data_IF_593716697926
#
_entry.id   IF_593716697926
#
_cell.length_a   1.000
_cell.length_b   1.000
_cell.length_c   1.000
_cell.angle_alpha   90.00
_cell.angle_beta   90.00
_cell.angle_gamma   90.00
#
_symmetry.space_group_name_H-M   'P 1'
#
loop_
_entity.id
_entity.type
_entity.pdbx_description
1 polymer ?
#
# COMPACT_ATOMS: atom_id res chain seq x y z
N UNK A 1 -6.37 -21.24 11.56
CA UNK A 1 -6.85 -22.60 11.23
C UNK A 1 -6.63 -23.18 10.07
N UNK A 2 -6.47 -22.66 9.38
CA UNK A 2 -6.27 -23.39 7.49
C UNK A 2 -4.89 -24.21 7.35
N UNK A 3 -3.98 -23.73 8.15
CA UNK A 3 -2.62 -23.91 7.96
C UNK A 3 -2.38 -25.73 7.90
N UNK A 4 -2.69 -26.19 9.28
CA UNK A 4 -2.77 -27.61 9.38
C UNK A 4 -3.67 -28.63 8.36
N UNK A 5 -4.43 -28.17 7.85
CA UNK A 5 -5.22 -29.00 7.03
C UNK A 5 -4.39 -28.96 5.25
N UNK A 6 -3.83 -27.58 5.37
CA UNK A 6 -2.80 -27.61 4.03
C UNK A 6 -1.70 -28.08 4.25
N UNK A 7 -1.06 -28.18 5.43
CA UNK A 7 0.33 -29.45 5.56
C UNK A 7 -0.01 -31.22 5.89
N UNK A 8 -1.43 -31.10 5.96
CA UNK A 8 -1.88 -32.94 5.82
C UNK A 8 -2.28 -32.96 4.49
N UNK A 9 -2.95 -32.05 3.60
CA UNK A 9 -2.88 -32.48 2.15
C UNK A 9 -1.81 -32.48 1.21
N UNK A 10 -0.66 -31.45 1.67
CA UNK A 10 0.87 -31.24 1.07
C UNK A 10 1.22 -32.94 1.30
N UNK A 11 1.02 -33.44 2.77
CA UNK A 11 1.87 -34.82 3.24
C UNK A 11 1.40 -35.95 2.39
N UNK A 12 0.00 -36.02 2.11
CA UNK A 12 -0.83 -36.97 1.06
C UNK A 12 -0.21 -36.73 -0.42
N UNK A 13 0.27 -35.57 -1.14
CA UNK A 13 0.73 -36.02 -2.38
C UNK A 13 -0.70 -35.09 -3.13
N UNK A 14 -1.65 -34.52 -2.84
CA UNK A 14 -2.65 -34.27 -3.25
C UNK A 14 -2.00 -32.50 -3.90
N UNK A 15 -1.86 -31.53 -3.63
CA UNK A 15 -1.27 -30.72 -3.85
C UNK A 15 -0.18 -30.53 -3.35
N UNK A 16 0.71 -29.28 -4.05
CA UNK A 16 2.23 -28.32 -4.15
C UNK A 16 1.94 -26.77 -3.56
N UNK A 17 2.64 -27.12 -2.39
CA UNK A 17 2.68 -25.68 -1.78
C UNK A 17 2.67 -24.39 -2.74
N UNK A 18 2.99 -24.37 -3.99
CA UNK A 18 3.31 -23.35 -4.44
C UNK A 18 1.98 -23.17 -5.72
N UNK A 19 1.13 -24.05 -5.51
CA UNK A 19 -0.14 -24.17 -6.28
C UNK A 19 -1.50 -23.55 -5.32
N UNK A 20 -0.96 -23.98 -3.74
CA UNK A 20 -2.08 -23.55 -3.41
C UNK A 20 -1.86 -22.38 -2.96
N UNK A 21 -0.37 -21.65 -2.94
CA UNK A 21 0.07 -20.18 -3.15
C UNK A 21 -0.51 -19.21 -3.59
N UNK A 22 -0.43 -19.65 -5.15
CA UNK A 22 -1.21 -19.17 -6.50
C UNK A 22 -2.53 -19.15 -6.55
N UNK A 23 -3.22 -20.30 -5.98
CA UNK A 23 -5.00 -20.35 -6.25
C UNK A 23 -5.25 -19.33 -5.12
N UNK A 24 -4.88 -19.32 -3.91
CA UNK A 24 -4.96 -18.05 -3.13
C UNK A 24 -4.79 -17.06 -3.63
N UNK A 25 -3.87 -16.44 -4.00
CA UNK A 25 -3.42 -15.45 -4.64
C UNK A 25 -4.45 -14.39 -5.47
N UNK A 26 -4.88 -15.63 -6.78
CA UNK A 26 -5.55 -15.09 -7.43
C UNK A 26 -7.19 -15.54 -6.83
N UNK A 27 -7.39 -16.36 -5.76
CA UNK A 27 -8.64 -16.05 -5.02
C UNK A 27 -8.88 -14.68 -5.01
N UNK A 28 -7.66 -14.03 -4.09
CA UNK A 28 -7.82 -13.15 -3.20
C UNK A 28 -8.00 -11.67 -4.26
N UNK A 29 -7.52 -11.44 -4.88
CA UNK A 29 -6.83 -10.36 -5.75
C UNK A 29 -8.36 -9.78 -6.19
N UNK A 30 -9.29 -10.34 -7.30
CA UNK A 30 -10.71 -9.35 -7.06
C UNK A 30 -10.87 -8.62 -6.09
N UNK A 31 -10.68 -9.40 -4.79
CA UNK A 31 -11.36 -8.18 -3.38
C UNK A 31 -10.23 -7.17 -3.22
N UNK A 32 -9.26 -7.20 -3.45
CA UNK A 32 -7.78 -6.52 -3.78
C UNK A 32 -8.09 -4.88 -4.49
N UNK A 33 -9.08 -5.40 -5.69
CA UNK A 33 -8.97 -3.84 -6.43
C UNK A 33 -10.14 -3.85 -6.17
N UNK A 34 -11.41 -4.27 -5.55
CA UNK A 34 -12.79 -4.01 -5.76
C UNK A 34 -12.67 -2.99 -4.39
N UNK A 35 -12.30 -3.23 -3.19
CA UNK A 35 -12.24 -2.93 -1.68
C UNK A 35 -11.67 -1.11 -2.13
N UNK A 36 -9.94 -1.14 -2.56
CA UNK A 36 -9.83 0.02 -2.72
C UNK A 36 -10.02 1.13 -4.13
N UNK A 37 -11.04 0.51 -4.62
CA UNK A 37 -11.64 1.47 -5.59
C UNK A 37 -12.92 1.74 -5.52
N UNK A 38 -13.69 1.01 -4.57
CA UNK A 38 -14.59 1.66 -3.55
C UNK A 38 -14.37 2.87 -3.04
N UNK A 39 -13.44 2.40 -2.25
CA UNK A 39 -12.96 3.59 -0.73
C UNK A 39 -12.48 4.78 -1.56
N UNK A 40 -11.35 4.70 -2.92
CA UNK A 40 -11.02 5.93 -3.40
C UNK A 40 -12.11 6.77 -4.03
N UNK A 41 -13.18 6.10 -4.66
CA UNK A 41 -14.41 6.47 -5.20
C UNK A 41 -14.85 7.53 -4.60
N UNK A 42 -15.22 6.53 -3.19
CA UNK A 42 -15.69 7.76 -1.97
C UNK A 42 -15.26 8.85 -1.31
N UNK A 43 -13.64 8.52 -1.13
CA UNK A 43 -12.58 9.69 -0.73
C UNK A 43 -12.60 10.97 -1.91
N UNK A 44 -12.27 10.15 -2.74
CA UNK A 44 -11.92 11.11 -3.48
C UNK A 44 -13.13 12.48 -4.26
N UNK A 45 -14.35 12.06 -4.47
CA UNK A 45 -15.74 13.09 -4.43
C UNK A 45 -15.92 13.70 -3.09
N UNK A 46 -15.73 12.97 -1.59
CA UNK A 46 -15.53 14.02 -0.74
C UNK A 46 -14.75 14.83 -0.56
N UNK A 47 -13.36 14.59 -1.35
CA UNK A 47 -12.05 15.57 -0.79
C UNK A 47 -12.63 17.27 -2.43
N UNK A 48 -13.39 16.65 -3.44
CA UNK A 48 -13.07 17.66 -4.16
C UNK A 48 -11.97 17.63 -4.82
N UNK A 49 -11.46 16.91 -5.30
CA UNK A 49 -10.08 16.76 -6.56
C UNK A 49 -10.68 17.29 -7.82
N UNK A 50 -9.37 17.47 -8.57
CA UNK A 50 -9.84 17.67 -10.08
C UNK A 50 -11.02 16.45 -10.50
N UNK A 51 -12.07 16.61 -11.57
CA UNK A 51 -12.50 15.80 -11.75
C UNK A 51 -12.53 14.78 -12.89
N UNK A 52 -11.21 14.56 -13.11
CA UNK A 52 -10.59 13.93 -14.02
C UNK A 52 -10.53 12.51 -14.32
N UNK A 53 -11.15 11.72 -15.49
CA UNK A 53 -11.19 10.29 -15.08
C UNK A 53 -9.56 9.79 -15.40
N UNK A 54 -8.59 10.15 -15.40
CA UNK A 54 -7.43 9.68 -15.87
C UNK A 54 -6.43 9.98 -14.62
N UNK A 55 -7.13 10.99 -14.38
CA UNK A 55 -6.36 11.10 -12.06
C UNK A 55 -6.99 10.45 -11.70
N UNK A 56 -8.15 9.91 -11.41
CA UNK A 56 -9.04 9.19 -10.90
C UNK A 56 -8.22 7.40 -11.26
N UNK A 57 -8.03 7.07 -12.13
CA UNK A 57 -7.81 5.66 -12.75
C UNK A 57 -6.54 5.68 -11.91
N UNK A 58 -5.55 6.84 -12.40
CA UNK A 58 -4.05 6.36 -11.58
C UNK A 58 -4.25 6.79 -10.10
N UNK A 59 -5.01 7.57 -9.70
CA UNK A 59 -5.11 7.90 -8.08
C UNK A 59 -5.54 6.15 -7.26
N UNK A 60 -6.36 5.49 -8.40
CA UNK A 60 -6.91 4.26 -7.70
C UNK A 60 -5.93 3.11 -8.49
N UNK A 61 -5.19 3.17 -9.56
CA UNK A 61 -4.36 2.23 -9.36
C UNK A 61 -3.08 2.16 -8.35
N UNK A 62 -2.42 3.36 -8.11
CA UNK A 62 -1.53 3.64 -6.53
C UNK A 62 -1.92 3.06 -5.80
N UNK A 63 -3.76 3.50 -5.09
CA UNK A 63 -4.46 2.64 -4.21
C UNK A 63 -4.43 1.27 -4.06
N UNK A 64 -4.31 0.50 -5.40
CA UNK A 64 -4.65 -0.76 -5.48
C UNK A 64 -2.91 -1.30 -4.90
N UNK A 65 -2.13 -0.31 -5.52
CA UNK A 65 -0.78 -1.10 -5.57
C UNK A 65 -0.31 -0.92 -3.38
N UNK A 66 -0.52 0.28 -3.01
CA UNK A 66 -0.19 0.11 -1.95
C UNK A 66 -0.72 -0.60 -1.04
N UNK A 67 -2.42 -0.99 -1.36
CA UNK A 67 -2.63 -2.18 -0.23
C UNK A 67 -2.58 -4.05 -0.70
N UNK A 68 -1.82 -4.01 -1.90
CA UNK A 68 -0.56 -5.24 -2.42
C UNK A 68 0.30 -5.31 -1.42
N UNK A 69 1.21 -4.29 -1.37
CA UNK A 69 2.07 -4.10 -0.91
C UNK A 69 2.00 -4.38 1.15
N UNK A 70 1.06 -3.70 1.48
CA UNK A 70 0.73 -3.52 2.49
C UNK A 70 0.22 -5.10 3.39
N UNK A 71 -0.63 -5.87 2.22
CA UNK A 71 -0.79 -7.19 2.46
C UNK A 71 0.65 -8.13 2.16
N UNK A 72 1.35 -8.25 1.61
CA UNK A 72 2.63 -8.66 1.61
C UNK A 72 3.22 -8.81 2.53
N UNK A 73 3.48 -7.37 3.35
CA UNK A 73 4.67 -7.44 4.37
C UNK A 73 3.44 -7.66 5.82
N UNK A 74 2.20 -7.95 5.40
CA UNK A 74 1.34 -8.55 6.60
C UNK A 74 1.56 -10.02 6.73
N UNK A 75 1.67 -10.87 5.41
CA UNK A 75 1.83 -11.93 5.41
C UNK A 75 3.52 -12.28 5.69
N UNK A 76 4.33 -11.35 5.31
CA UNK A 76 5.77 -11.80 6.12
C UNK A 76 5.96 -11.85 7.61
N UNK A 77 5.49 -10.60 7.83
CA UNK A 77 4.84 -10.47 9.27
C UNK A 77 4.19 -11.81 9.92
N UNK A 78 3.31 -12.36 9.32
CA UNK A 78 2.53 -13.11 9.83
C UNK A 78 3.16 -15.16 9.90
N UNK A 79 3.86 -15.27 8.86
CA UNK A 79 5.06 -16.40 8.76
C UNK A 79 6.13 -16.16 9.33
N UNK A 80 6.86 -15.03 9.72
CA UNK A 80 7.97 -14.90 10.73
C UNK A 80 7.41 -14.97 12.51
N UNK A 81 6.50 -14.49 12.72
CA UNK A 81 5.74 -15.05 14.19
C UNK A 81 5.12 -16.31 13.98
N UNK A 82 4.51 -16.86 13.35
CA UNK A 82 3.92 -18.08 13.24
C UNK A 82 2.76 -18.15 13.77
N UNK A 83 2.65 -17.27 14.59
CA UNK A 83 1.23 -17.34 15.16
C UNK A 83 0.47 -16.17 15.00
N UNK A 84 -0.78 -16.17 14.68
CA UNK A 84 -1.46 -15.07 14.30
C UNK A 84 -2.06 -13.36 15.11
N UNK A 85 -1.60 -14.12 16.37
CA UNK A 85 -2.29 -13.39 17.77
C UNK A 85 -1.31 -12.12 17.85
N UNK A 86 0.18 -13.43 17.97
CA UNK A 86 1.28 -12.21 18.08
C UNK A 86 1.31 -11.60 17.11
N UNK A 87 1.24 -11.77 15.68
CA UNK A 87 1.55 -10.84 14.43
C UNK A 87 0.72 -9.56 14.51
N UNK A 88 -0.41 -9.74 14.90
CA UNK A 88 -1.60 -8.65 15.11
C UNK A 88 -1.06 -7.40 16.08
N UNK A 89 -0.01 -8.05 16.89
CA UNK A 89 0.32 -7.25 17.96
C UNK A 89 1.73 -6.77 17.23
N UNK A 90 2.61 -7.24 16.97
CA UNK A 90 3.83 -6.56 16.26
C UNK A 90 3.40 -5.77 15.14
N UNK A 91 2.76 -6.05 13.84
CA UNK A 91 2.49 -5.27 12.85
C UNK A 91 2.81 -3.93 12.73
N UNK A 92 1.89 -3.17 14.20
CA UNK A 92 1.60 -1.82 14.13
C UNK A 92 3.03 -1.26 14.66
N UNK A 93 3.78 -1.65 15.21
CA UNK A 93 5.20 -1.52 15.59
C UNK A 93 5.95 -1.52 14.13
N UNK A 94 5.59 -2.33 13.11
CA UNK A 94 6.73 -2.18 11.36
C UNK A 94 5.93 -0.83 11.19
N UNK A 95 4.70 -1.16 10.88
CA UNK A 95 3.78 0.34 9.82
C UNK A 95 4.21 1.55 10.65
N UNK A 96 4.25 1.61 11.89
CA UNK A 96 4.22 3.60 12.21
C UNK A 96 5.33 3.50 12.09
N UNK A 97 6.58 3.38 12.05
CA UNK A 97 7.77 3.74 11.47
C UNK A 97 8.04 4.09 10.10
N UNK A 98 7.28 3.40 9.52
CA UNK A 98 7.25 3.21 7.98
C UNK A 98 6.25 4.59 7.64
N UNK A 99 5.62 4.45 8.50
CA UNK A 99 4.34 5.81 8.07
C UNK A 99 4.73 7.12 8.18
N UNK A 100 5.47 6.68 9.58
CA UNK A 100 6.42 8.20 10.01
C UNK A 100 7.60 9.30 9.37
N UNK A 101 8.05 7.94 8.61
CA UNK A 101 9.00 8.26 7.57
C UNK A 101 8.43 8.11 6.03
N UNK A 102 7.23 8.28 5.67
CA UNK A 102 6.65 8.49 4.66
C UNK A 102 6.42 9.65 4.03
N UNK A 103 7.44 10.41 4.40
CA UNK A 103 7.13 11.92 3.68
C UNK A 103 5.96 13.00 4.12
N UNK A 104 5.00 12.71 4.90
CA UNK A 104 4.15 13.52 5.01
C UNK A 104 4.41 14.12 6.42
N UNK A 105 5.01 13.41 7.47
CA UNK A 105 5.24 13.63 8.97
C UNK A 105 6.52 14.58 9.18
N UNK A 106 7.47 13.85 8.40
CA UNK A 106 8.87 14.47 8.39
C UNK A 106 9.54 14.80 6.60
N UNK A 107 9.61 16.22 6.58
CA UNK A 107 10.52 16.70 5.38
C UNK A 107 11.93 15.98 5.54
N UNK A 108 11.95 15.57 3.98
CA UNK A 108 12.83 14.64 3.90
C UNK A 108 14.57 15.19 4.45
N UNK A 109 14.75 16.72 4.39
CA UNK A 109 15.75 16.86 5.13
C UNK A 109 16.30 17.08 6.27
N UNK A 110 15.01 17.41 6.88
CA UNK A 110 15.03 16.73 8.35
C UNK A 110 15.32 15.26 8.91
N UNK A 111 15.74 13.99 8.16
CA UNK A 111 16.61 13.26 7.86
C UNK A 111 17.62 13.40 8.21
N UNK A 112 17.73 12.50 9.73
CA UNK A 112 20.17 12.05 9.48
C UNK A 112 20.34 11.55 8.99
N UNK A 113 21.43 11.47 8.12
CA UNK A 113 21.42 10.59 7.02
C UNK A 113 21.79 8.97 7.67
N UNK A 114 21.69 8.78 8.82
CA UNK A 114 21.72 7.13 9.42
C UNK A 114 19.91 6.67 8.79
N UNK A 115 18.78 7.39 9.05
CA UNK A 115 17.49 7.09 8.93
C UNK A 115 17.38 7.08 7.45
N UNK A 116 17.93 8.07 6.56
CA UNK A 116 17.64 7.99 5.40
C UNK A 116 17.44 6.57 4.34
N UNK A 117 17.79 5.37 4.47
CA UNK A 117 17.63 3.97 3.97
C UNK A 117 16.03 3.45 3.99
N UNK A 118 15.79 3.72 5.82
CA UNK A 118 14.48 3.36 6.29
C UNK A 118 13.12 4.24 5.32
N UNK A 119 13.71 5.93 5.20
CA UNK A 119 12.57 6.41 4.72
C UNK A 119 12.74 5.92 2.96
N UNK A 120 13.77 5.81 1.86
CA UNK A 120 13.53 5.06 0.70
C UNK A 120 13.46 3.57 0.85
N UNK A 121 12.79 2.88 1.97
CA UNK A 121 12.24 1.68 1.82
C UNK A 121 10.77 1.94 2.05
N UNK A 122 10.67 3.02 2.84
CA UNK A 122 8.81 3.19 2.93
C UNK A 122 8.59 3.57 1.63
N UNK A 123 7.38 2.48 1.41
CA UNK A 123 6.50 2.29 0.52
C UNK A 123 5.24 3.51 0.71
N UNK A 124 5.02 4.02 1.76
CA UNK A 124 3.87 5.28 2.18
C UNK A 124 4.68 6.41 1.26
N UNK A 125 6.06 6.88 1.23
CA UNK A 125 6.63 8.11 0.52
C UNK A 125 6.13 7.53 -0.83
N UNK A 126 6.77 6.70 -1.42
CA UNK A 126 6.08 6.59 -2.74
C UNK A 126 4.62 7.37 -3.33
N UNK A 127 3.74 6.17 -2.48
CA UNK A 127 2.47 6.66 -2.82
C UNK A 127 2.12 7.77 -2.75
N UNK A 128 2.79 8.72 -1.30
CA UNK A 128 2.31 10.05 -1.35
C UNK A 128 2.79 10.93 -1.96
N UNK A 129 4.44 10.70 -2.61
CA UNK A 129 4.52 11.05 -3.93
C UNK A 129 3.92 11.34 -5.21
N UNK A 130 3.57 9.53 -5.72
CA UNK A 130 2.88 9.75 -6.53
C UNK A 130 1.47 10.58 -6.68
N UNK A 131 0.53 10.68 -5.67
CA UNK A 131 -0.40 10.90 -5.69
C UNK A 131 -0.54 12.75 -5.21
N UNK A 132 0.61 12.99 -4.50
CA UNK A 132 0.56 14.52 -4.95
C UNK A 132 0.64 15.02 -6.36
N UNK A 133 1.75 14.34 -6.96
CA UNK A 133 2.57 14.24 -8.22
C UNK A 133 0.70 14.26 -9.41
N UNK A 134 0.33 13.22 -9.23
CA UNK A 134 -0.87 12.77 -9.78
C UNK A 134 -2.00 14.37 -10.02
N UNK A 135 -2.39 14.70 -8.54
CA UNK A 135 -3.20 15.91 -8.36
C UNK A 135 -2.28 17.04 -8.80
N UNK A 136 -1.45 17.39 -8.49
CA UNK A 136 -0.99 19.08 -8.46
C UNK A 136 -0.31 19.20 -10.22
N UNK A 137 -0.29 18.34 -10.65
CA UNK A 137 0.67 18.19 -12.23
C UNK A 137 -1.07 18.70 -13.21
N UNK A 138 -1.85 18.54 -12.95
CA UNK A 138 -3.06 19.21 -13.43
C UNK A 138 -3.59 20.14 -13.11
N UNK A 139 -2.75 21.31 -11.85
CA UNK A 139 -3.36 22.15 -11.57
C UNK A 139 -2.21 23.55 -11.97
N UNK A 140 -2.62 23.75 -13.16
CA UNK A 140 -2.07 25.31 -13.73
C UNK A 140 -1.83 26.35 -12.98
N UNK A 141 -2.82 26.70 -12.55
CA UNK A 141 -3.33 28.33 -11.73
C UNK A 141 -3.57 27.78 -10.33
N UNK A 142 -2.66 28.39 -9.41
CA UNK A 142 -2.99 28.63 -8.20
C UNK A 142 -3.57 30.09 -8.05
N UNK A 143 -4.70 30.56 -7.44
CA UNK A 143 -5.54 32.04 -7.24
C UNK A 143 -4.52 32.64 -6.54
N UNK A 144 -3.50 33.20 -6.97
CA UNK A 144 -2.86 34.10 -6.38
C UNK A 144 -1.00 34.81 -6.50
N UNK A 145 -0.57 33.70 -7.51
CA UNK A 145 0.81 33.72 -7.69
C UNK A 145 0.36 33.25 -9.37
N UNK A 146 1.53 33.85 -9.88
CA UNK A 146 1.22 33.77 -11.31
C UNK A 146 2.40 32.54 -11.70
N UNK A 147 2.33 31.68 -12.30
CA UNK A 147 3.21 30.55 -12.65
C UNK A 147 4.13 30.32 -12.06
N UNK A 148 3.88 28.72 -12.01
CA UNK A 148 4.69 27.71 -11.70
C UNK A 148 5.71 26.97 -12.43
N UNK A 149 6.15 27.09 -13.29
CA UNK A 149 6.21 26.23 -14.63
C UNK A 149 7.64 27.15 -15.34
N UNK A 150 8.75 27.47 -14.58
CA UNK A 150 10.31 27.03 -15.27
C UNK A 150 10.86 26.13 -14.71
#
# INVERSE_FOLDING_TARGET
MELPIVLRENSNGVYTISTYFLGKNIAELPQYIILPAIYNAIVYWMAGLVPDVGTFIFATFICALIANVAISVSYATATIFGSTDVAMTYLPIFVVPMLAFGGYFITYDAIPGYFKWLSSLSYFKYSYEALAINEWEMIDVIPGNSKISQ
#
